data_IF_286889603042
#
_entry.id   IF_286889603042
#
_cell.length_a   1.000
_cell.length_b   1.000
_cell.length_c   1.000
_cell.angle_alpha   90.00
_cell.angle_beta   90.00
_cell.angle_gamma   90.00
#
_symmetry.space_group_name_H-M   'P 1'
#
loop_
_entity.id
_entity.type
_entity.pdbx_description
1 polymer ?
#
# COMPACT_ATOMS: atom_id res chain seq x y z
N UNK A 1 33.19 -9.69 38.37
CA UNK A 1 33.02 -10.74 36.98
C UNK A 1 33.39 -12.14 37.41
N UNK A 2 32.36 -13.23 36.54
CA UNK A 2 32.20 -14.24 36.59
C UNK A 2 32.44 -14.77 35.61
N UNK A 3 33.41 -15.73 35.15
CA UNK A 3 34.01 -16.78 33.85
C UNK A 3 33.53 -17.97 33.72
N UNK A 4 32.87 -17.71 33.08
CA UNK A 4 32.49 -20.07 32.86
C UNK A 4 33.11 -20.33 31.54
N UNK A 5 33.64 -21.39 31.60
CA UNK A 5 34.25 -22.18 30.19
C UNK A 5 33.22 -23.52 30.25
N UNK A 6 32.86 -23.26 28.87
CA UNK A 6 31.73 -24.54 28.72
C UNK A 6 32.28 -24.93 27.14
N UNK A 7 32.47 -26.03 26.72
CA UNK A 7 32.73 -26.60 25.44
C UNK A 7 33.32 -26.07 24.24
N UNK A 8 34.70 -26.02 25.07
CA UNK A 8 35.60 -24.29 24.30
C UNK A 8 35.40 -23.13 24.22
N UNK A 9 34.10 -22.68 24.76
CA UNK A 9 33.21 -21.32 24.73
C UNK A 9 33.74 -20.37 26.19
N UNK A 10 34.43 -19.12 26.16
CA UNK A 10 34.08 -18.36 27.24
C UNK A 10 33.29 -17.83 27.30
N UNK A 11 32.52 -17.57 28.31
CA UNK A 11 31.42 -16.79 28.89
C UNK A 11 31.75 -15.72 29.97
N UNK A 12 31.85 -14.52 29.68
CA UNK A 12 32.17 -13.53 30.90
C UNK A 12 30.95 -12.53 31.28
N UNK A 13 30.36 -12.73 32.22
CA UNK A 13 29.40 -11.43 33.17
C UNK A 13 30.68 -10.88 34.00
N UNK A 14 29.87 -9.46 33.52
CA UNK A 14 30.35 -8.08 34.45
C UNK A 14 29.15 -7.71 35.33
N UNK A 15 28.80 -8.01 36.52
CA UNK A 15 27.99 -7.12 36.97
C UNK A 15 26.06 -8.10 37.07
N UNK A 16 25.00 -7.69 37.60
CA UNK A 16 23.82 -7.99 37.41
C UNK A 16 23.03 -7.56 36.02
N UNK A 17 23.03 -6.40 35.42
CA UNK A 17 23.17 -6.52 34.14
C UNK A 17 23.56 -7.37 33.21
N UNK A 18 24.69 -8.15 32.96
CA UNK A 18 25.25 -8.99 32.54
C UNK A 18 24.22 -10.26 32.47
N UNK A 19 23.45 -10.33 33.65
CA UNK A 19 22.87 -11.58 33.95
C UNK A 19 21.63 -11.55 33.43
N UNK A 20 21.51 -10.26 33.15
CA UNK A 20 19.78 -10.41 32.76
C UNK A 20 19.65 -10.16 31.41
N UNK A 21 21.02 -9.74 30.95
CA UNK A 21 20.65 -10.06 28.65
C UNK A 21 20.38 -11.01 28.68
N UNK A 22 20.35 -12.32 28.73
CA UNK A 22 19.97 -13.53 28.13
C UNK A 22 18.48 -13.44 28.15
N UNK A 23 18.17 -13.08 29.50
CA UNK A 23 16.36 -13.11 29.99
C UNK A 23 15.62 -12.15 29.33
N UNK A 24 16.46 -10.54 28.92
CA UNK A 24 15.92 -9.85 28.34
C UNK A 24 15.38 -9.98 27.08
N UNK A 25 16.23 -11.25 26.46
CA UNK A 25 16.62 -11.04 25.33
C UNK A 25 15.06 -12.12 24.73
N UNK A 26 14.86 -12.96 25.41
CA UNK A 26 14.08 -14.48 25.52
C UNK A 26 12.71 -13.67 25.97
N UNK A 27 12.41 -12.44 27.09
CA UNK A 27 11.47 -11.72 27.25
C UNK A 27 11.00 -11.08 25.69
N UNK A 28 12.14 -10.16 25.17
CA UNK A 28 11.51 -9.69 24.39
C UNK A 28 10.77 -10.63 22.67
N UNK A 29 11.50 -11.49 22.53
CA UNK A 29 11.29 -12.40 21.59
C UNK A 29 9.69 -13.12 22.11
N UNK A 30 9.54 -13.32 23.41
CA UNK A 30 8.26 -13.66 23.70
C UNK A 30 7.15 -12.37 23.23
N UNK A 31 7.74 -10.96 23.86
CA UNK A 31 6.52 -10.39 23.63
C UNK A 31 6.35 -10.00 21.93
N UNK A 32 7.55 -10.51 21.25
CA UNK A 32 6.97 -10.31 19.44
C UNK A 32 5.72 -11.12 19.25
N UNK A 33 6.37 -12.51 20.00
CA UNK A 33 5.63 -13.80 19.30
C UNK A 33 4.31 -13.53 19.96
N UNK A 34 4.02 -12.97 21.09
CA UNK A 34 2.59 -13.03 21.84
C UNK A 34 1.76 -11.45 21.23
N UNK A 35 2.66 -10.54 20.49
CA UNK A 35 2.24 -9.35 19.46
C UNK A 35 1.86 -9.93 18.35
N UNK A 36 2.26 -11.12 16.97
CA UNK A 36 1.97 -11.32 16.41
C UNK A 36 0.89 -12.10 16.52
N UNK A 37 1.22 -12.74 17.56
CA UNK A 37 -0.46 -13.72 17.70
C UNK A 37 -1.95 -12.89 18.54
N UNK A 38 -1.63 -11.69 19.13
CA UNK A 38 -2.27 -11.25 19.24
C UNK A 38 -2.84 -10.30 18.31
N UNK A 39 -2.13 -9.96 16.96
CA UNK A 39 -2.24 -9.28 15.84
C UNK A 39 -3.27 -10.16 14.64
N UNK A 40 -2.61 -11.48 15.10
CA UNK A 40 -2.97 -12.77 13.99
C UNK A 40 -5.10 -12.86 14.42
N UNK A 41 -5.28 -12.85 16.20
CA UNK A 41 -6.46 -13.10 16.38
C UNK A 41 -7.48 -11.94 16.59
N UNK A 42 -6.56 -11.06 16.59
CA UNK A 42 -7.53 -9.35 17.00
C UNK A 42 -7.67 -8.62 15.86
N UNK A 43 -6.92 -8.78 15.04
CA UNK A 43 -6.60 -8.16 13.66
C UNK A 43 -8.35 -7.93 12.75
N UNK A 44 -8.39 -6.80 11.80
CA UNK A 44 -8.95 -6.53 10.97
C UNK A 44 -8.08 -6.02 9.39
N UNK A 45 -8.55 -6.81 8.33
CA UNK A 45 -8.35 -6.45 7.64
C UNK A 45 -9.76 -6.04 6.51
N UNK A 46 -9.21 -4.60 5.74
CA UNK A 46 -9.84 -4.81 4.74
C UNK A 46 -9.66 -3.65 3.10
N UNK A 47 -10.96 -3.19 2.09
CA UNK A 47 -10.25 -2.68 1.13
C UNK A 47 -11.55 -2.04 0.75
N UNK A 48 -11.44 -0.71 0.39
CA UNK A 48 -12.39 0.11 -0.04
C UNK A 48 -12.42 0.99 -0.85
N UNK A 49 -13.02 1.30 -2.12
CA UNK A 49 -13.00 1.99 -3.32
C UNK A 49 -13.86 3.16 -2.98
N UNK A 50 -13.35 4.20 -3.02
CA UNK A 50 -13.86 5.36 -2.53
C UNK A 50 -14.13 6.50 -3.80
N UNK A 51 -14.80 6.82 -4.61
CA UNK A 51 -14.98 7.66 -5.34
C UNK A 51 -15.07 8.72 -5.00
N UNK A 52 -14.34 10.13 -5.71
CA UNK A 52 -14.08 11.62 -5.46
C UNK A 52 -15.49 12.13 -5.19
N UNK A 53 -15.81 13.12 -4.32
CA UNK A 53 -16.65 13.05 -3.47
C UNK A 53 -17.28 12.05 -2.92
N UNK A 54 -17.11 11.06 -2.73
CA UNK A 54 -18.11 10.18 -2.49
C UNK A 54 -17.82 9.71 -0.50
N UNK A 55 -18.27 9.04 0.40
CA UNK A 55 -18.50 8.30 1.24
C UNK A 55 -18.27 6.91 1.64
N UNK A 56 -18.02 6.36 2.25
CA UNK A 56 -18.02 4.56 2.87
C UNK A 56 -18.44 4.18 4.20
N UNK A 57 -18.45 3.67 4.61
CA UNK A 57 -18.72 3.30 6.55
C UNK A 57 -17.32 2.08 6.22
N UNK A 58 -16.48 2.71 7.56
CA UNK A 58 -15.39 1.75 8.18
C UNK A 58 -15.69 0.27 8.09
N UNK A 59 -16.96 -0.14 8.48
CA UNK A 59 -17.18 -1.29 8.89
C UNK A 59 -17.77 -2.14 7.69
N UNK A 60 -18.04 -1.46 6.73
CA UNK A 60 -18.33 -2.24 5.64
C UNK A 60 -17.68 -3.07 5.07
N UNK A 61 -15.91 -2.47 5.06
CA UNK A 61 -15.12 -2.88 4.50
C UNK A 61 -14.09 -3.92 5.36
N UNK A 62 -14.25 -3.54 6.70
CA UNK A 62 -13.70 -4.59 7.50
C UNK A 62 -13.98 -6.04 7.69
N UNK A 63 -12.70 -6.69 7.42
CA UNK A 63 -12.72 -8.21 8.16
C UNK A 63 -12.25 -8.56 9.21
N UNK A 64 -12.69 -9.77 9.94
CA UNK A 64 -12.14 -9.80 11.08
C UNK A 64 -11.64 -11.17 11.00
N UNK A 65 -10.01 -11.00 11.63
CA UNK A 65 -9.24 -12.44 11.34
C UNK A 65 -9.73 -13.37 12.02
N UNK A 66 -10.33 -13.46 12.93
CA UNK A 66 -11.35 -14.31 13.79
C UNK A 66 -12.19 -14.06 14.28
N UNK A 67 -13.04 -15.11 14.94
CA UNK A 67 -14.30 -14.44 15.47
C UNK A 67 -13.92 -14.03 17.06
N UNK A 68 -12.80 -14.24 17.49
CA UNK A 68 -12.17 -13.51 18.49
C UNK A 68 -12.03 -11.86 18.63
N UNK A 69 -11.75 -11.24 17.41
CA UNK A 69 -11.24 -9.87 17.26
C UNK A 69 -12.56 -9.15 17.57
N UNK A 70 -12.26 -8.11 18.53
CA UNK A 70 -13.09 -6.89 18.53
C UNK A 70 -13.10 -6.06 18.05
N UNK A 71 -14.27 -5.47 17.31
CA UNK A 71 -14.70 -4.67 16.70
C UNK A 71 -13.80 -2.97 17.21
N UNK A 72 -13.12 -2.57 16.22
CA UNK A 72 -12.37 -1.10 16.68
C UNK A 72 -13.31 0.01 16.72
N UNK A 73 -12.93 1.19 17.69
CA UNK A 73 -13.73 2.32 17.56
C UNK A 73 -14.20 2.93 16.29
N UNK A 74 -12.73 2.84 15.39
CA UNK A 74 -13.05 3.50 14.20
C UNK A 74 -13.87 3.23 12.99
N UNK A 75 -13.85 1.69 13.38
CA UNK A 75 -15.02 0.97 12.58
C UNK A 75 -16.32 2.05 12.51
N UNK A 76 -17.19 2.70 13.24
CA UNK A 76 -18.17 3.01 13.06
C UNK A 76 -18.35 4.59 12.40
N UNK A 77 -17.11 4.93 12.03
CA UNK A 77 -16.60 5.91 11.09
C UNK A 77 -16.73 5.97 9.81
N UNK A 78 -17.09 7.30 8.47
CA UNK A 78 -17.71 7.49 7.64
C UNK A 78 -16.40 7.69 6.86
N UNK A 79 -15.58 7.51 5.92
CA UNK A 79 -14.40 8.05 5.26
C UNK A 79 -15.10 8.72 3.74
N UNK A 80 -14.47 10.40 3.85
CA UNK A 80 -15.26 10.68 3.30
C UNK A 80 -14.07 10.82 2.06
N UNK A 81 -13.99 11.01 0.88
CA UNK A 81 -12.44 11.50 -0.21
C UNK A 81 -13.06 12.37 -0.91
N UNK A 82 -12.32 13.82 -0.14
CA UNK A 82 -12.71 15.07 -0.86
C UNK A 82 -12.22 15.43 -2.43
N UNK A 83 -10.77 15.07 -2.37
CA UNK A 83 -9.94 14.87 -3.67
C UNK A 83 -9.02 13.76 -3.86
N UNK A 84 -9.09 13.16 -5.10
CA UNK A 84 -7.84 12.18 -5.66
C UNK A 84 -7.23 12.77 -6.92
N UNK A 85 -5.86 12.47 -7.08
CA UNK A 85 -5.37 13.48 -8.13
C UNK A 85 -3.94 12.24 -7.80
N UNK A 86 -3.60 12.22 -9.33
CA UNK A 86 -2.38 11.69 -9.47
C UNK A 86 -1.16 12.70 -10.15
N UNK A 87 -0.07 12.38 -9.91
CA UNK A 87 0.91 12.81 -10.29
C UNK A 87 1.91 12.49 -11.21
N UNK A 88 2.20 13.20 -12.11
CA UNK A 88 2.89 12.61 -12.96
C UNK A 88 4.31 12.75 -13.52
N UNK A 89 5.09 11.75 -14.00
CA UNK A 89 6.28 12.44 -14.25
C UNK A 89 6.75 12.90 -16.09
N UNK A 90 7.42 13.35 -16.31
CA UNK A 90 7.60 14.05 -17.79
C UNK A 90 7.06 12.51 -19.19
N UNK A 91 7.76 11.23 -18.46
CA UNK A 91 7.47 10.15 -19.49
C UNK A 91 6.57 9.81 -19.39
N UNK A 92 5.47 10.16 -19.21
CA UNK A 92 3.59 9.84 -17.88
C UNK A 92 3.95 8.96 -17.82
N UNK A 93 4.95 8.32 -16.75
CA UNK A 93 4.48 7.47 -15.63
C UNK A 93 4.05 7.73 -14.16
N UNK A 94 3.79 7.08 -13.29
CA UNK A 94 3.06 7.91 -12.43
C UNK A 94 4.00 8.29 -11.53
N UNK A 95 4.08 9.25 -10.69
CA UNK A 95 5.08 9.82 -9.62
C UNK A 95 4.12 9.49 -7.71
N UNK A 96 3.23 9.61 -8.43
CA UNK A 96 2.62 9.20 -6.74
C UNK A 96 1.01 10.01 -6.88
N UNK A 97 0.70 9.12 -5.87
CA UNK A 97 -1.06 9.10 -5.84
C UNK A 97 -1.45 10.20 -4.29
N UNK A 98 -2.06 10.69 -4.25
CA UNK A 98 -2.57 11.68 -3.39
C UNK A 98 -4.18 11.66 -3.36
N UNK A 99 -4.53 11.53 -1.94
CA UNK A 99 -5.96 11.31 -1.54
C UNK A 99 -6.46 12.50 -0.72
N UNK A 100 -7.07 13.34 -0.38
CA UNK A 100 -7.82 14.32 0.69
C UNK A 100 -8.43 13.48 0.76
N UNK A 101 -8.66 13.16 2.12
CA UNK A 101 -9.79 12.51 2.75
C UNK A 101 -10.29 12.69 4.43
N UNK A 102 -11.05 12.80 4.80
CA UNK A 102 -11.59 13.49 6.07
C UNK A 102 -12.72 12.10 6.11
N UNK A 103 -12.68 11.82 7.66
CA UNK A 103 -12.97 10.85 8.74
C UNK A 103 -13.99 11.61 9.41
N UNK A 104 -15.28 11.28 9.63
CA UNK A 104 -16.47 11.86 10.24
C UNK A 104 -17.15 10.70 11.14
N UNK A 105 -17.46 10.92 12.37
CA UNK A 105 -18.57 9.98 13.15
C UNK A 105 -19.68 10.29 12.59
N UNK A 106 -20.59 8.85 12.77
CA UNK A 106 -21.86 8.97 12.53
C UNK A 106 -22.84 10.15 13.13
N UNK A 107 -22.56 10.79 14.17
CA UNK A 107 -23.21 12.41 13.98
C UNK A 107 -22.54 13.70 12.99
N UNK A 108 -21.85 13.07 11.96
CA UNK A 108 -21.07 14.39 11.18
C UNK A 108 -19.59 15.07 11.98
N UNK A 109 -19.26 14.88 12.96
CA UNK A 109 -18.25 15.48 13.59
C UNK A 109 -17.01 15.02 12.48
N UNK A 110 -15.94 15.97 12.60
CA UNK A 110 -14.74 15.24 11.99
C UNK A 110 -13.66 14.64 13.03
N UNK A 111 -13.45 13.20 13.15
CA UNK A 111 -12.58 12.80 13.74
C UNK A 111 -11.01 13.29 12.96
N UNK A 112 -10.93 12.94 12.23
CA UNK A 112 -9.63 13.07 11.31
C UNK A 112 -9.98 14.34 9.69
N UNK A 113 -8.46 14.48 9.47
CA UNK A 113 -8.53 15.25 8.01
C UNK A 113 -6.92 15.19 7.32
N UNK A 114 -6.89 14.29 6.64
CA UNK A 114 -5.45 14.35 5.57
C UNK A 114 -5.26 14.25 4.72
N UNK A 115 -3.95 14.73 3.68
CA UNK A 115 -3.73 14.31 2.67
C UNK A 115 -2.94 12.84 2.71
N UNK A 116 -3.65 12.15 2.54
CA UNK A 116 -2.89 10.15 2.23
C UNK A 116 -1.65 10.50 0.91
N UNK A 117 -1.02 9.69 1.23
CA UNK A 117 0.03 9.07 -0.12
C UNK A 117 0.82 7.50 0.61
N UNK A 118 1.06 7.49 -0.78
CA UNK A 118 2.12 6.04 -0.65
C UNK A 118 2.95 6.57 0.35
N UNK A 119 3.24 5.18 1.69
CA UNK A 119 3.72 5.78 2.89
C UNK A 119 3.71 6.33 4.14
N UNK A 120 2.43 7.43 3.57
CA UNK A 120 1.94 8.18 4.53
C UNK A 120 0.22 7.92 5.16
N UNK A 121 -0.20 6.77 5.78
CA UNK A 121 -1.20 6.62 5.62
C UNK A 121 -2.16 7.68 6.93
N UNK A 122 -3.55 7.39 6.50
CA UNK A 122 -4.75 8.07 7.83
C UNK A 122 -5.00 7.01 9.41
N UNK A 123 -4.48 7.89 10.15
CA UNK A 123 -4.91 6.94 11.18
C UNK A 123 -6.06 7.51 12.15
N UNK A 124 -6.79 6.35 12.40
CA UNK A 124 -8.19 7.16 13.32
C UNK A 124 -8.70 5.72 14.27
N UNK A 125 -9.49 5.96 15.24
CA UNK A 125 -10.01 5.11 16.10
C UNK A 125 -8.90 3.62 15.87
N UNK A 126 -7.94 3.56 15.99
CA UNK A 126 -7.25 1.96 16.18
C UNK A 126 -7.25 1.41 14.38
N UNK A 127 -7.69 1.98 13.55
CA UNK A 127 -7.77 1.73 11.68
C UNK A 127 -6.36 2.28 11.34
N UNK A 128 -5.90 1.76 10.84
CA UNK A 128 -5.09 2.72 9.68
C UNK A 128 -5.44 2.69 8.32
N UNK A 129 -5.48 3.66 7.60
CA UNK A 129 -5.95 3.49 6.08
C UNK A 129 -4.69 3.67 5.32
N UNK A 130 -4.38 2.67 4.39
CA UNK A 130 -3.04 3.15 2.90
C UNK A 130 -4.01 3.30 1.96
N UNK A 131 -3.12 4.35 1.20
CA UNK A 131 -3.60 4.28 0.13
C UNK A 131 -2.72 3.57 -0.97
N UNK A 132 -3.32 2.64 -2.16
CA UNK A 132 -2.99 1.44 -2.57
C UNK A 132 -3.27 1.56 -3.62
N UNK A 133 -4.49 1.60 -4.28
CA UNK A 133 -5.06 1.55 -5.69
C UNK A 133 -5.74 2.62 -5.92
N UNK A 134 -6.58 3.02 -7.45
CA UNK A 134 -7.26 3.59 -7.68
C UNK A 134 -8.29 2.74 -8.54
N UNK A 135 -9.35 4.01 -9.44
CA UNK A 135 -10.05 3.06 -10.21
C UNK A 135 -10.53 4.51 -10.77
N UNK A 136 -11.26 4.46 -11.96
CA UNK A 136 -12.18 5.68 -12.88
C UNK A 136 -13.58 4.74 -12.22
N UNK A 137 -14.15 6.16 -11.58
CA UNK A 137 -15.74 5.63 -11.26
C UNK A 137 -16.82 6.55 -12.69
N UNK A 138 -15.84 7.62 -13.31
CA UNK A 138 -17.06 7.96 -13.91
C UNK A 138 -16.41 9.28 -14.58
N UNK A 139 -16.74 9.69 -16.61
CA UNK A 139 -16.52 10.70 -16.80
C UNK A 139 -17.37 11.78 -16.92
N UNK A 140 -17.00 12.84 -16.13
CA UNK A 140 -18.15 13.98 -16.21
C UNK A 140 -18.29 14.49 -17.53
N UNK A 141 -19.12 14.25 -18.83
CA UNK A 141 -19.58 15.09 -19.63
C UNK A 141 -20.34 15.79 -19.95
N UNK A 142 -19.74 16.91 -20.91
CA UNK A 142 -21.51 17.40 -21.62
C UNK A 142 -21.60 17.30 -23.49
N UNK A 143 -22.69 16.52 -23.59
CA UNK A 143 -22.94 16.07 -24.89
C UNK A 143 -24.15 16.76 -25.28
N UNK A 144 -24.07 16.62 -26.68
CA UNK A 144 -25.43 17.38 -27.49
C UNK A 144 -25.84 15.86 -28.49
N UNK A 145 -27.13 15.89 -28.40
CA UNK A 145 -27.56 14.53 -29.36
C UNK A 145 -27.63 13.17 -28.40
N UNK A 146 -27.30 12.92 -27.52
CA UNK A 146 -27.88 12.32 -26.71
C UNK A 146 -28.94 11.35 -26.11
N UNK A 147 -29.75 10.98 -26.14
CA UNK A 147 -31.06 10.90 -24.86
C UNK A 147 -30.40 10.69 -23.59
N UNK A 148 -29.26 10.59 -23.04
CA UNK A 148 -28.68 10.53 -21.59
C UNK A 148 -28.24 12.32 -21.40
N UNK A 149 -28.34 12.61 -22.01
CA UNK A 149 -28.07 14.61 -21.78
C UNK A 149 -29.23 15.00 -21.10
N UNK A 150 -28.55 15.35 -20.09
CA UNK A 150 -30.36 16.44 -19.19
C UNK A 150 -30.88 17.51 -19.96
N UNK A 151 -32.14 17.44 -19.48
CA UNK A 151 -32.53 18.27 -20.37
C UNK A 151 -32.31 19.78 -20.40
N UNK A 152 -31.30 20.45 -19.64
CA UNK A 152 -30.64 21.59 -19.52
C UNK A 152 -29.27 21.69 -20.15
N UNK A 153 -28.79 20.66 -20.68
CA UNK A 153 -27.41 20.50 -20.97
C UNK A 153 -25.69 20.58 -20.16
N UNK A 154 -26.51 20.57 -18.62
CA UNK A 154 -25.72 20.32 -17.58
C UNK A 154 -25.02 18.61 -17.89
N UNK A 155 -23.67 19.14 -17.35
CA UNK A 155 -22.43 18.07 -16.68
C UNK A 155 -22.96 17.03 -16.65
N UNK A 156 -22.82 15.75 -16.91
CA UNK A 156 -23.54 14.78 -16.71
C UNK A 156 -22.15 13.67 -15.98
N UNK A 157 -22.23 12.93 -15.18
CA UNK A 157 -21.32 11.47 -14.94
C UNK A 157 -21.78 10.41 -15.60
N UNK A 158 -20.94 10.15 -16.56
CA UNK A 158 -21.23 8.61 -17.39
C UNK A 158 -20.33 7.74 -16.66
N UNK A 159 -20.98 6.52 -15.96
CA UNK A 159 -20.02 5.92 -15.28
C UNK A 159 -19.51 5.17 -16.05
N UNK A 160 -18.30 4.44 -15.63
CA UNK A 160 -16.64 3.82 -16.40
C UNK A 160 -16.94 2.18 -15.88
N UNK A 161 -16.74 1.19 -16.77
CA UNK A 161 -16.70 -0.24 -16.39
C UNK A 161 -15.06 -0.50 -16.19
N UNK A 162 -14.24 -1.31 -15.63
CA UNK A 162 -13.18 -1.93 -15.84
C UNK A 162 -13.69 -2.55 -17.26
N UNK A 163 -12.53 -2.79 -18.22
CA UNK A 163 -12.67 -3.69 -18.89
C UNK A 163 -11.36 -4.66 -18.83
N UNK A 164 -10.86 -4.75 -17.80
CA UNK A 164 -9.50 -5.74 -17.79
C UNK A 164 -9.82 -6.91 -17.59
N UNK A 165 -8.85 -7.63 -18.69
CA UNK A 165 -8.28 -8.65 -19.18
C UNK A 165 -7.05 -8.94 -19.28
N UNK A 166 -6.08 -8.26 -18.82
CA UNK A 166 -4.70 -7.89 -18.68
C UNK A 166 -3.72 -7.06 -17.38
N UNK A 167 -2.86 -7.00 -17.63
CA UNK A 167 -1.67 -6.23 -16.69
C UNK A 167 -1.81 -4.15 -16.78
N UNK A 168 -2.64 -3.98 -17.31
CA UNK A 168 -3.26 -2.96 -17.28
C UNK A 168 -4.45 -2.42 -17.18
N UNK A 169 -4.38 -1.12 -16.44
CA UNK A 169 -5.96 -0.46 -16.51
C UNK A 169 -6.82 -0.24 -17.25
N UNK A 170 -7.83 -0.70 -17.78
CA UNK A 170 -8.35 -0.32 -19.25
C UNK A 170 -9.78 0.13 -18.66
N UNK A 171 -10.66 1.16 -18.75
CA UNK A 171 -11.68 1.86 -18.74
C UNK A 171 -12.33 2.16 -19.73
N UNK A 172 -14.11 1.49 -19.70
CA UNK A 172 -14.81 1.81 -21.07
C UNK A 172 -16.36 2.16 -20.46
N UNK A 173 -16.92 2.77 -21.35
CA UNK A 173 -18.45 3.00 -21.10
C UNK A 173 -18.49 3.31 -22.93
N UNK A 174 -20.01 3.42 -23.01
CA UNK A 174 -20.50 3.65 -24.00
C UNK A 174 -21.78 4.73 -23.96
N UNK A 175 -21.73 5.52 -24.62
CA UNK A 175 -22.14 6.99 -25.11
C UNK A 175 -23.73 6.23 -26.10
N UNK A 176 -24.70 6.51 -26.07
CA UNK A 176 -25.61 6.15 -26.54
C UNK A 176 -26.38 7.44 -27.72
N UNK A 177 -26.14 7.23 -28.88
CA UNK A 177 -26.55 8.42 -29.98
C UNK A 177 -28.24 8.81 -30.37
N UNK A 178 -28.77 7.27 -29.94
CA UNK A 178 -30.20 6.84 -30.10
C UNK A 178 -30.94 6.39 -29.00
N UNK A 179 -32.03 6.56 -28.71
CA UNK A 179 -32.73 5.40 -27.48
C UNK A 179 -32.25 3.86 -28.13
N UNK A 180 -32.26 3.19 -27.25
CA UNK A 180 -32.18 1.75 -27.80
C UNK A 180 -33.74 1.39 -27.81
N UNK A 181 -33.28 0.56 -29.16
CA UNK A 181 -34.67 0.24 -29.75
C UNK A 181 -34.83 -0.93 -29.56
N UNK A 182 -35.99 -0.94 -29.56
CA UNK A 182 -37.07 -2.20 -29.10
C UNK A 182 -36.87 -3.72 -29.83
N UNK A 183 -36.06 -3.52 -30.87
CA UNK A 183 -36.08 -4.80 -31.69
C UNK A 183 -34.93 -5.55 -31.07
N UNK A 184 -34.63 -6.96 -30.77
CA UNK A 184 -33.95 -7.69 -29.89
C UNK A 184 -32.89 -8.41 -31.18
N UNK A 185 -31.27 -7.72 -30.79
CA UNK A 185 -30.16 -8.06 -31.59
C UNK A 185 -29.81 -6.36 -32.06
N UNK A 186 -30.44 -5.64 -32.40
CA UNK A 186 -30.05 -4.37 -33.08
C UNK A 186 -28.74 -3.94 -31.95
N UNK A 187 -27.46 -3.83 -32.59
CA UNK A 187 -26.84 -2.88 -32.16
C UNK A 187 -26.75 -1.13 -31.48
N UNK A 188 -27.34 -1.26 -30.05
CA UNK A 188 -26.80 0.30 -30.15
C UNK A 188 -26.61 1.28 -30.96
N UNK A 189 -26.23 2.39 -32.05
CA UNK A 189 -25.71 3.23 -32.28
C UNK A 189 -25.44 4.09 -31.00
N UNK A 190 -23.82 4.47 -31.12
CA UNK A 190 -23.13 5.58 -30.05
C UNK A 190 -21.82 5.75 -30.02
N UNK A 191 -20.71 5.95 -29.20
CA UNK A 191 -19.80 6.04 -28.82
C UNK A 191 -19.19 5.14 -28.16
N UNK A 192 -17.96 4.25 -27.67
CA UNK A 192 -17.33 3.75 -27.57
C UNK A 192 -16.22 4.89 -26.46
N UNK A 193 -16.21 4.80 -25.31
CA UNK A 193 -15.37 5.66 -24.83
C UNK A 193 -14.16 4.94 -23.59
N UNK A 194 -13.25 4.93 -24.17
CA UNK A 194 -12.03 4.31 -23.21
C UNK A 194 -11.21 5.42 -22.81
N UNK A 195 -10.43 4.94 -21.58
CA UNK A 195 -9.52 5.41 -20.88
C UNK A 195 -8.10 4.77 -19.98
N UNK A 196 -7.15 4.72 -20.18
CA UNK A 196 -6.16 4.17 -18.77
C UNK A 196 -5.69 4.81 -18.39
N UNK A 197 -6.11 5.94 -18.14
CA UNK A 197 -4.88 6.99 -17.34
C UNK A 197 -5.98 8.23 -17.18
N UNK A 198 -5.92 8.91 -16.00
CA UNK A 198 -6.61 10.33 -15.86
C UNK A 198 -6.46 11.61 -16.98
N UNK A 199 -5.17 10.97 -17.90
CA UNK A 199 -5.10 12.53 -18.47
C UNK A 199 -5.71 12.16 -20.17
N UNK A 200 -6.34 11.14 -20.89
CA UNK A 200 -6.95 11.08 -21.70
C UNK A 200 -7.62 10.14 -22.11
N UNK A 201 -8.85 10.42 -22.79
CA UNK A 201 -9.72 9.85 -23.67
C UNK A 201 -10.35 9.71 -24.89
N UNK A 202 -10.18 8.24 -24.94
CA UNK A 202 -10.09 7.87 -26.97
C UNK A 202 -11.38 7.44 -26.81
N UNK A 203 -12.03 7.69 -28.15
CA UNK A 203 -13.28 7.69 -28.92
C UNK A 203 -13.57 6.81 -30.25
N UNK A 204 -14.18 5.86 -29.89
CA UNK A 204 -14.20 5.36 -31.00
C UNK A 204 -16.06 5.31 -31.82
N UNK A 205 -16.04 5.34 -32.66
CA UNK A 205 -17.30 5.31 -33.42
C UNK A 205 -18.73 3.73 -33.12
N UNK A 206 -19.58 3.70 -33.35
CA UNK A 206 -20.68 2.78 -33.52
C UNK A 206 -20.05 1.63 -34.31
N UNK A 207 -18.75 1.84 -35.49
CA UNK A 207 -18.12 0.39 -36.44
C UNK A 207 -16.93 0.00 -35.54
N UNK A 208 -16.44 1.20 -34.65
CA UNK A 208 -15.39 0.53 -33.91
C UNK A 208 -14.20 1.30 -34.18
N UNK A 209 -14.05 2.48 -35.13
CA UNK A 209 -13.13 2.79 -35.75
C UNK A 209 -13.03 4.04 -34.65
N UNK A 210 -11.11 4.36 -34.55
CA UNK A 210 -11.44 5.37 -34.25
C UNK A 210 -11.43 6.97 -34.42
N UNK A 211 -12.06 7.71 -33.69
CA UNK A 211 -12.42 9.19 -33.57
C UNK A 211 -11.47 9.86 -33.88
N UNK A 212 -10.72 9.79 -32.24
CA UNK A 212 -9.88 10.99 -31.28
C UNK A 212 -9.73 10.87 -30.33
N UNK A 213 -8.60 11.50 -29.68
CA UNK A 213 -8.97 11.31 -28.28
C UNK A 213 -8.69 13.26 -27.86
N UNK A 214 -9.30 13.22 -26.25
CA UNK A 214 -9.62 14.25 -25.80
C UNK A 214 -9.51 14.44 -24.48
N UNK A 215 -8.04 15.29 -23.98
CA UNK A 215 -7.80 15.30 -22.61
C UNK A 215 -9.00 16.13 -21.66
N UNK A 216 -9.20 15.77 -20.75
CA UNK A 216 -9.87 16.47 -19.54
C UNK A 216 -9.94 17.83 -19.35
N UNK A 217 -10.86 18.50 -19.15
CA UNK A 217 -11.23 19.69 -18.52
C UNK A 217 -10.67 20.75 -19.72
N UNK A 218 -10.01 20.39 -21.23
CA UNK A 218 -9.34 21.08 -22.36
C UNK A 218 -10.43 21.97 -23.43
N UNK A 219 -11.81 21.80 -22.79
CA UNK A 219 -12.77 22.27 -23.38
C UNK A 219 -12.93 22.10 -24.72
N UNK A 220 -12.03 21.30 -25.11
CA UNK A 220 -12.32 20.86 -26.98
C UNK A 220 -13.21 19.96 -27.07
N UNK A 221 -14.38 20.44 -27.76
CA UNK A 221 -15.09 19.00 -27.90
C UNK A 221 -15.29 18.12 -29.26
N UNK A 222 -15.70 17.15 -29.14
CA UNK A 222 -15.79 15.86 -30.28
C UNK A 222 -16.86 15.82 -31.35
N UNK A 223 -16.95 16.08 -32.65
CA UNK A 223 -18.19 15.41 -33.17
C UNK A 223 -17.90 13.96 -33.43
N UNK A 224 -19.34 13.16 -33.20
CA UNK A 224 -19.12 11.85 -32.89
C UNK A 224 -20.38 11.30 -33.22
N UNK A 225 -20.94 10.35 -34.89
CA UNK A 225 -22.44 10.29 -34.72
C UNK A 225 -23.26 11.09 -34.55
N UNK A 226 -23.11 12.44 -34.97
CA UNK A 226 -24.29 13.39 -34.64
C UNK A 226 -24.15 13.97 -33.34
N UNK A 227 -23.42 13.48 -32.47
CA UNK A 227 -23.60 14.22 -31.32
C UNK A 227 -21.81 15.06 -31.31
N UNK A 228 -22.19 15.72 -30.24
CA UNK A 228 -20.64 17.07 -30.03
C UNK A 228 -20.92 17.02 -28.76
N UNK A 229 -19.69 15.89 -27.98
CA UNK A 229 -19.07 15.42 -26.68
C UNK A 229 -18.12 16.76 -26.41
N UNK A 230 -18.20 16.96 -25.05
CA UNK A 230 -17.14 17.51 -24.12
C UNK A 230 -16.79 17.32 -23.18
N UNK A 231 -15.40 16.33 -22.85
CA UNK A 231 -15.02 15.80 -21.84
C UNK A 231 -14.61 17.05 -20.79
N UNK A 232 -15.28 17.43 -19.54
CA UNK A 232 -14.86 18.27 -18.66
C UNK A 232 -13.72 17.73 -16.88
N UNK A 233 -14.41 16.46 -16.62
CA UNK A 233 -13.74 15.77 -15.80
C UNK A 233 -14.01 14.24 -16.09
N UNK A 234 -12.64 13.96 -15.06
CA UNK A 234 -12.52 12.60 -14.64
C UNK A 234 -12.99 11.97 -13.24
N UNK A 235 -14.01 11.71 -13.08
CA UNK A 235 -14.08 10.86 -10.96
C UNK A 235 -13.55 9.81 -11.22
N UNK A 236 -12.21 10.19 -10.29
CA UNK A 236 -11.25 8.70 -10.08
C UNK A 236 -11.77 8.41 -8.58
N UNK A 237 -11.71 7.07 -8.49
CA UNK A 237 -11.65 6.77 -7.00
C UNK A 237 -10.45 6.30 -6.46
N UNK A 238 -10.47 6.71 -5.42
CA UNK A 238 -9.21 6.21 -4.51
C UNK A 238 -9.23 4.85 -3.50
N UNK A 239 -8.33 3.82 -4.26
CA UNK A 239 -8.42 2.48 -3.34
C UNK A 239 -7.72 2.63 -2.08
N UNK A 240 -7.93 2.01 -1.12
CA UNK A 240 -7.74 2.33 0.00
C UNK A 240 -7.79 0.64 1.16
N UNK A 241 -6.67 0.37 1.37
CA UNK A 241 -6.79 -0.74 2.17
C UNK A 241 -6.46 -0.50 4.27
N UNK A 242 -7.51 -0.84 4.79
CA UNK A 242 -7.50 -0.76 6.39
C UNK A 242 -7.22 -1.99 6.64
N UNK A 243 -6.12 -1.54 7.85
CA UNK A 243 -5.43 -2.54 8.78
C UNK A 243 -6.00 -2.02 10.23
N UNK A 244 -5.73 -2.71 11.26
CA UNK A 244 -6.33 -3.20 12.38
C UNK A 244 -5.63 -4.30 13.33
N UNK A 245 -4.31 -3.76 14.18
CA UNK A 245 -3.50 -4.79 14.63
C UNK A 245 -3.34 -4.19 15.75
N UNK A 246 -4.02 -4.94 16.91
CA UNK A 246 -3.65 -4.78 18.46
C UNK A 246 -2.06 -5.35 18.72
N UNK A 247 -1.89 -6.33 18.02
CA UNK A 247 -0.37 -6.63 18.50
C UNK A 247 0.56 -5.69 18.02
N UNK A 248 0.40 -4.69 17.16
CA UNK A 248 1.59 -3.95 16.92
C UNK A 248 1.98 -2.92 18.08
N UNK A 249 1.44 -2.54 19.08
CA UNK A 249 2.27 -2.30 20.50
C UNK A 249 4.07 -2.74 21.30
N UNK A 250 2.88 -4.70 21.14
CA UNK A 250 3.62 -5.61 21.76
C UNK A 250 5.10 -6.17 21.09
N UNK A 251 4.75 -5.45 19.70
CA UNK A 251 5.74 -6.25 18.64
C UNK A 251 6.59 -5.19 18.86
N UNK A 252 6.20 -3.81 18.78
CA UNK A 252 7.56 -2.47 19.66
C UNK A 252 7.96 -2.93 20.43
N UNK A 253 7.28 -3.11 21.59
CA UNK A 253 7.80 -2.97 22.75
C UNK A 253 8.50 -4.52 22.92
N UNK A 254 8.74 -5.17 22.21
CA UNK A 254 9.33 -6.70 22.04
C UNK A 254 10.81 -5.97 21.35
N UNK A 255 10.90 -5.22 19.80
CA UNK A 255 11.92 -5.03 19.19
C UNK A 255 12.55 -3.76 20.54
N UNK A 256 11.66 -2.93 21.04
CA UNK A 256 12.70 -2.19 21.83
C UNK A 256 13.46 -2.93 22.59
N UNK A 257 13.24 -3.56 23.72
CA UNK A 257 14.11 -3.91 24.51
C UNK A 257 15.19 -4.74 24.70
N UNK A 258 15.42 -5.34 23.24
CA UNK A 258 17.07 -6.02 22.88
C UNK A 258 17.98 -5.13 22.39
N UNK A 259 17.15 -3.92 21.84
CA UNK A 259 18.25 -2.62 21.99
C UNK A 259 18.67 -2.12 23.02
N UNK A 260 17.85 -1.68 23.77
CA UNK A 260 18.23 -1.91 25.16
C UNK A 260 19.09 -2.76 26.03
N UNK A 261 18.72 -3.48 26.01
CA UNK A 261 19.78 -4.77 26.22
C UNK A 261 20.84 -5.18 25.88
N UNK A 262 20.88 -5.38 24.34
CA UNK A 262 22.55 -5.13 23.79
C UNK A 262 23.14 -3.74 24.65
N UNK A 263 22.93 -2.24 24.01
CA UNK A 263 23.29 -1.03 24.70
C UNK A 263 24.00 -0.89 25.95
N UNK A 264 22.60 -1.84 26.77
CA UNK A 264 23.67 -2.11 28.36
C UNK A 264 24.21 -2.86 28.57
N UNK A 265 24.67 -3.81 27.65
CA UNK A 265 25.59 -4.92 27.75
C UNK A 265 26.92 -4.67 27.12
N UNK A 266 26.84 -3.37 25.82
CA UNK A 266 27.72 -2.90 25.25
C UNK A 266 28.57 -1.55 26.06
N UNK A 267 27.25 -0.54 26.95
CA UNK A 267 28.00 0.32 27.60
C UNK A 267 28.62 0.09 29.32
N UNK A 268 28.33 -0.99 29.59
CA UNK A 268 28.92 -1.35 30.62
C UNK A 268 30.52 -1.91 30.33
N UNK A 269 31.44 -1.63 28.94
CA UNK A 269 32.67 -1.63 28.55
C UNK A 269 32.88 -0.26 28.38
N UNK A 270 33.50 0.61 29.38
CA UNK A 270 34.32 1.53 28.74
C UNK A 270 33.84 2.93 27.91
N UNK A 271 32.90 4.09 28.50
CA UNK A 271 33.03 5.04 27.97
C UNK A 271 34.63 5.49 27.05
N UNK A 272 34.03 5.25 25.14
CA UNK A 272 34.98 6.13 24.99
C UNK A 272 34.23 6.88 23.65
N UNK A 273 33.91 8.10 23.42
CA UNK A 273 33.07 8.54 22.40
C UNK A 273 33.27 8.29 20.83
N UNK A 274 32.07 7.56 20.12
CA UNK A 274 32.14 7.82 18.44
C UNK A 274 30.73 7.22 18.18
N UNK A 275 30.06 7.68 17.62
CA UNK A 275 28.57 8.08 16.91
C UNK A 275 29.25 7.26 15.52
N UNK A 276 29.06 5.77 15.54
CA UNK A 276 29.16 4.97 14.03
C UNK A 276 27.67 4.18 14.52
N UNK A 277 27.06 3.98 13.17
CA UNK A 277 26.30 2.95 13.13
C UNK A 277 26.96 1.89 13.16
N UNK A 278 26.87 0.76 13.82
CA UNK A 278 26.97 -0.80 13.48
C UNK A 278 25.82 -1.86 13.96
N UNK A 279 25.77 -2.36 12.50
CA UNK A 279 24.91 -3.25 12.45
C UNK A 279 25.46 -4.41 13.87
N UNK A 280 24.67 -5.15 14.68
CA UNK A 280 24.52 -6.32 15.82
C UNK A 280 25.31 -7.20 14.61
N UNK A 281 27.20 -7.08 15.16
CA UNK A 281 27.26 -8.36 14.90
C UNK A 281 27.62 -9.25 16.36
N UNK A 282 27.13 -10.54 15.63
CA UNK A 282 26.90 -11.90 16.96
C UNK A 282 28.32 -11.83 17.28
N UNK A 283 28.94 -11.25 18.68
CA UNK A 283 30.39 -11.61 18.79
C UNK A 283 30.50 -12.87 19.70
N UNK A 284 31.24 -13.35 18.39
CA UNK A 284 31.54 -14.98 18.64
C UNK A 284 33.07 -14.07 18.63
N UNK A 285 33.26 -14.06 20.02
CA UNK A 285 35.30 -13.73 20.41
C UNK A 285 35.71 -15.27 19.93
N UNK A 286 36.39 -15.20 19.07
CA UNK A 286 37.69 -16.31 18.59
C UNK A 286 39.05 -15.41 19.70
N UNK A 287 39.72 -16.63 20.70
CA UNK A 287 40.48 -16.23 21.37
C UNK A 287 41.80 -15.90 20.07
N UNK A 288 41.43 -14.88 20.12
CA UNK A 288 43.75 -14.29 19.69
C UNK A 288 44.46 -15.51 20.21
N UNK A 289 45.35 -16.38 19.43
CA UNK A 289 45.96 -16.80 19.74
C UNK A 289 47.65 -16.31 19.71
N UNK A 290 48.47 -15.71 20.44
CA UNK A 290 49.30 -15.70 20.58
C UNK A 290 50.03 -17.07 20.09
N UNK A 291 50.94 -16.54 19.23
CA UNK A 291 52.43 -17.37 19.00
C UNK A 291 52.35 -18.97 19.68
N UNK A 292 51.88 -20.00 18.34
CA UNK A 292 52.06 -20.99 18.29
C UNK A 292 53.18 -21.16 17.04
N UNK A 293 53.96 -21.37 16.68
CA UNK A 293 54.71 -21.82 15.91
C UNK A 293 54.61 -22.90 15.67
N UNK A 294 53.64 -23.03 14.14
CA UNK A 294 53.24 -24.49 13.54
C UNK A 294 54.48 -24.77 12.63
N UNK A 295 54.94 -25.69 12.63
CA UNK A 295 56.29 -26.76 12.18
C UNK A 295 55.38 -27.01 10.80
N UNK A 296 55.44 -26.37 9.69
CA UNK A 296 55.63 -27.13 7.78
C UNK A 296 55.95 -28.30 8.18
N UNK A 297 54.58 -29.40 7.85
CA UNK A 297 55.28 -30.69 7.55
C UNK A 297 54.71 -30.99 5.69
N UNK A 298 55.14 -31.00 5.23
CA UNK A 298 55.61 -31.13 3.39
C UNK A 298 54.68 -31.71 2.73
N UNK A 299 53.30 -31.35 2.07
CA UNK A 299 52.33 -32.22 1.61
C UNK A 299 52.90 -32.16 0.13
N UNK A 300 53.36 -33.10 -0.79
CA UNK A 300 53.22 -32.81 -2.47
C UNK A 300 52.11 -32.65 -2.89
N UNK A 301 51.94 -32.57 -4.13
CA UNK A 301 50.97 -31.75 -4.96
C UNK A 301 50.11 -32.91 -5.93
N UNK A 302 49.21 -33.18 -5.51
CA UNK A 302 48.22 -34.23 -6.36
C UNK A 302 47.95 -33.82 -7.65
N UNK A 303 47.40 -34.74 -8.48
CA UNK A 303 47.16 -34.50 -9.99
C UNK A 303 46.19 -33.89 -10.38
N UNK A 304 45.98 -33.39 -11.73
CA UNK A 304 44.78 -32.32 -12.10
C UNK A 304 43.22 -33.06 -12.65
N UNK A 305 42.29 -32.13 -12.30
CA UNK A 305 41.29 -32.39 -12.71
C UNK A 305 41.02 -32.37 -14.11
N UNK A 306 40.45 -33.14 -14.46
CA UNK A 306 39.72 -33.45 -15.94
C UNK A 306 38.50 -33.49 -15.68
N UNK A 307 37.94 -32.40 -17.48
CA UNK A 307 36.85 -32.28 -17.43
C UNK A 307 35.84 -33.05 -17.45
N UNK A 308 34.19 -32.79 -17.10
CA UNK A 308 33.17 -33.33 -17.77
C UNK A 308 32.05 -32.30 -17.71
N UNK A 309 31.48 -31.73 -19.16
CA UNK A 309 30.35 -31.24 -19.13
C UNK A 309 29.35 -32.27 -19.57
N UNK A 310 28.20 -32.50 -20.57
CA UNK A 310 27.40 -31.45 -20.77
C UNK A 310 26.23 -31.22 -19.99
#
# INVERSE_FOLDING_TARGET
>A
MQVFLRDGSLYAFKGLAGKLGPIGVHASMLLIMAGVALGSVGGYKGSMMIPQGGDQLVAEALQPASSLARLPAGASAVVHVDDFRIDYRPDGSVRQFYTDASVRDLDGRKLASRTMMVNRPLRFGGVVAYQTDWSMAALTLRATGSPLVPADNAPFNLPMASLAGGDGKLYGTFLPAEQPGTTPGERPRGVSILAQDLQSVVFYDSRGEFVGVRRPGSGKSISVEGMEVTVDGIVASSGMELKVDPGIPLVYAGFGGPHGGSCMVLAGGSARKGWGWALPAALVATPSMGDVRVREQGSEPGPPASHWFP
#
